data_IF_871550948255
#
_entry.id   IF_871550948255
#
_cell.length_a   1.000
_cell.length_b   1.000
_cell.length_c   1.000
_cell.angle_alpha   90.00
_cell.angle_beta   90.00
_cell.angle_gamma   90.00
#
_symmetry.space_group_name_H-M   'P 1'
#
loop_
_entity.id
_entity.type
_entity.pdbx_description
1 polymer ?
#
# COMPACT_ATOMS: atom_id res chain seq x y z
N UNK A 1 -27.79 -7.68 13.16
CA UNK A 1 -28.82 -8.01 14.16
C UNK A 1 -30.00 -6.76 13.98
N UNK A 2 -31.31 -7.47 14.03
CA UNK A 2 -32.58 -7.18 13.82
C UNK A 2 -33.33 -6.93 14.79
N UNK A 3 -33.83 -5.46 15.16
CA UNK A 3 -34.75 -5.17 16.37
C UNK A 3 -36.04 -4.79 15.68
N UNK A 4 -37.19 -5.42 15.94
CA UNK A 4 -38.34 -5.55 15.31
C UNK A 4 -39.79 -4.58 16.40
N UNK A 5 -39.31 -3.21 16.28
CA UNK A 5 -40.83 -2.98 17.28
C UNK A 5 -41.87 -2.46 15.91
N UNK A 6 -43.45 -2.80 16.52
CA UNK A 6 -44.29 -2.40 15.61
C UNK A 6 -45.16 -1.23 16.14
N UNK A 7 -44.82 -0.60 14.23
CA UNK A 7 -45.72 0.72 14.42
C UNK A 7 -46.57 0.74 13.14
N UNK A 8 -48.18 1.30 13.17
CA UNK A 8 -49.21 1.07 12.80
C UNK A 8 -49.48 1.18 11.17
N UNK A 9 -48.45 2.37 10.82
CA UNK A 9 -48.08 2.36 8.89
C UNK A 9 -46.62 2.61 8.72
N UNK A 10 -46.10 1.87 7.55
CA UNK A 10 -44.80 1.93 7.33
C UNK A 10 -44.88 2.66 6.02
N UNK A 11 -44.09 3.64 5.70
CA UNK A 11 -44.26 4.91 4.17
C UNK A 11 -42.73 3.81 3.48
N UNK A 12 -42.72 3.47 2.77
CA UNK A 12 -41.48 3.27 1.93
C UNK A 12 -41.42 4.84 0.57
N UNK A 13 -40.47 5.23 0.77
CA UNK A 13 -40.10 6.24 -0.29
C UNK A 13 -39.03 5.99 -0.68
N UNK A 14 -38.82 5.86 -2.09
CA UNK A 14 -37.57 5.49 -2.75
C UNK A 14 -37.21 7.58 -3.74
N UNK A 15 -36.16 6.96 -3.01
CA UNK A 15 -35.46 9.04 -3.67
C UNK A 15 -34.23 8.58 -4.41
N UNK A 16 -34.56 8.91 -5.19
CA UNK A 16 -33.55 8.80 -6.76
C UNK A 16 -32.42 9.30 -6.38
N UNK A 17 -31.25 8.95 -6.94
CA UNK A 17 -29.73 9.38 -6.54
C UNK A 17 -29.78 11.16 -7.03
N UNK A 18 -30.87 11.49 -7.57
CA UNK A 18 -30.76 12.91 -8.28
C UNK A 18 -31.24 14.04 -7.37
N UNK A 19 -32.10 14.08 -6.36
CA UNK A 19 -32.54 14.36 -5.26
C UNK A 19 -31.90 14.82 -3.88
N UNK A 20 -32.29 15.47 -2.91
CA UNK A 20 -31.39 15.74 -1.75
C UNK A 20 -32.60 15.57 -0.85
N UNK A 21 -32.60 14.65 0.36
CA UNK A 21 -33.68 14.37 1.37
C UNK A 21 -34.53 15.80 1.58
N UNK A 22 -33.76 17.23 1.12
CA UNK A 22 -34.39 18.21 1.87
C UNK A 22 -35.50 18.81 0.74
N UNK A 23 -35.72 18.21 -0.75
CA UNK A 23 -36.36 18.26 -1.26
C UNK A 23 -37.93 17.25 -1.37
N UNK A 24 -37.83 16.41 0.04
CA UNK A 24 -38.77 15.66 0.10
C UNK A 24 -39.55 16.41 0.83
N UNK A 25 -40.91 17.83 0.59
CA UNK A 25 -41.54 18.71 1.15
C UNK A 25 -43.22 17.81 0.65
N UNK A 26 -43.18 16.44 1.10
CA UNK A 26 -44.86 16.37 1.18
C UNK A 26 -45.39 16.33 2.87
N UNK A 27 -46.37 15.92 3.27
CA UNK A 27 -47.19 16.23 4.44
C UNK A 27 -46.80 15.34 5.36
N UNK A 28 -45.62 15.09 6.03
CA UNK A 28 -45.84 13.88 6.55
C UNK A 28 -46.92 14.39 8.01
N UNK A 29 -47.09 13.59 8.78
CA UNK A 29 -48.11 13.85 9.86
C UNK A 29 -46.95 14.03 10.80
N UNK A 30 -47.55 15.20 11.65
CA UNK A 30 -46.48 15.47 13.16
C UNK A 30 -46.33 14.15 13.35
N UNK A 31 -45.18 13.69 13.87
CA UNK A 31 -44.59 12.43 14.83
C UNK A 31 -44.22 11.35 13.76
N UNK A 32 -44.32 11.60 12.40
CA UNK A 32 -43.89 10.55 11.72
C UNK A 32 -42.28 10.35 11.84
N UNK A 33 -42.09 9.22 12.25
CA UNK A 33 -40.52 7.94 12.54
C UNK A 33 -40.67 7.34 10.62
N UNK A 34 -39.53 7.97 9.99
CA UNK A 34 -38.84 7.88 8.94
C UNK A 34 -37.38 6.87 9.22
N UNK A 35 -37.95 5.92 8.33
CA UNK A 35 -36.19 4.96 8.36
C UNK A 35 -35.42 5.43 6.79
N UNK A 36 -34.42 5.46 7.38
CA UNK A 36 -33.50 5.77 5.93
C UNK A 36 -32.59 4.28 5.45
N UNK A 37 -32.47 4.10 5.03
CA UNK A 37 -31.55 3.09 4.28
C UNK A 37 -30.74 3.12 3.10
N UNK A 38 -30.01 4.45 3.39
CA UNK A 38 -28.85 5.00 2.25
C UNK A 38 -27.47 4.17 2.12
N UNK A 39 -27.16 3.79 1.12
CA UNK A 39 -25.71 2.68 0.78
C UNK A 39 -24.58 3.53 0.65
N UNK A 40 -23.84 3.40 1.89
CA UNK A 40 -22.23 4.26 1.59
C UNK A 40 -21.60 3.87 0.62
N UNK A 41 -20.92 4.78 -0.54
CA UNK A 41 -20.16 4.28 -1.59
C UNK A 41 -18.69 4.32 -1.10
N UNK A 42 -18.02 2.98 -1.13
CA UNK A 42 -17.18 2.38 -0.85
C UNK A 42 -17.30 0.45 -0.33
N UNK A 43 -17.96 0.15 -0.45
CA UNK A 43 -18.39 -1.27 -0.28
C UNK A 43 -17.20 -2.24 -0.29
N UNK A 44 -17.02 -3.22 -0.19
CA UNK A 44 -15.79 -4.59 -0.24
C UNK A 44 -14.93 -4.19 -0.87
N UNK A 45 -13.55 -4.10 -1.04
CA UNK A 45 -12.82 -3.75 -2.14
C UNK A 45 -12.19 -5.32 -2.45
N UNK A 46 -11.70 -5.37 -3.58
CA UNK A 46 -11.43 -6.90 -3.97
C UNK A 46 -9.87 -6.53 -4.26
N UNK A 47 -9.09 -7.54 -3.44
CA UNK A 47 -7.61 -7.99 -3.35
C UNK A 47 -7.35 -8.31 -2.04
N UNK A 48 -7.38 -9.31 -2.07
CA UNK A 48 -7.25 -9.84 -0.14
C UNK A 48 -5.75 -9.94 -0.24
N UNK A 49 -5.22 -9.78 1.47
CA UNK A 49 -4.19 -9.36 1.92
C UNK A 49 -3.58 -10.60 2.38
N UNK A 50 -4.04 -12.13 1.67
CA UNK A 50 -3.61 -13.17 2.02
C UNK A 50 -2.43 -13.48 1.38
N UNK A 51 -1.84 -12.74 0.50
CA UNK A 51 -0.49 -12.92 0.00
C UNK A 51 0.34 -12.01 0.62
N UNK A 52 0.06 -10.90 1.88
CA UNK A 52 0.93 -10.27 2.39
C UNK A 52 2.16 -10.82 2.86
N UNK A 53 3.53 -10.75 2.55
CA UNK A 53 4.66 -11.51 2.81
C UNK A 53 5.12 -12.31 2.70
N UNK A 54 4.31 -13.48 1.61
CA UNK A 54 3.95 -14.48 1.47
C UNK A 54 5.84 -14.67 0.31
N UNK A 55 6.63 -14.06 -0.33
CA UNK A 55 7.89 -14.29 -0.71
C UNK A 55 9.28 -13.56 0.05
N UNK A 56 9.07 -13.43 1.29
CA UNK A 56 9.79 -12.66 2.15
C UNK A 56 10.15 -13.88 3.47
N UNK A 57 8.69 -14.91 3.68
CA UNK A 57 8.51 -15.80 4.33
C UNK A 57 9.14 -17.30 3.62
N UNK A 58 8.80 -17.10 2.77
CA UNK A 58 9.24 -18.09 1.62
C UNK A 58 11.08 -18.35 1.46
N UNK A 59 11.31 -17.00 1.29
CA UNK A 59 12.99 -16.47 0.87
C UNK A 59 14.06 -17.81 2.46
N UNK A 60 14.84 -18.12 2.60
CA UNK A 60 15.52 -18.96 3.45
C UNK A 60 16.35 -17.40 4.34
N UNK A 61 16.57 -17.76 5.34
CA UNK A 61 16.91 -16.58 6.10
C UNK A 61 18.29 -16.85 5.88
N UNK A 62 19.42 -16.11 5.16
CA UNK A 62 20.41 -16.39 5.50
C UNK A 62 21.37 -15.63 6.24
N UNK A 63 21.83 -15.87 7.39
CA UNK A 63 22.89 -15.16 8.18
C UNK A 63 24.04 -14.28 7.60
N UNK A 64 24.31 -13.16 7.76
CA UNK A 64 25.89 -12.53 7.75
C UNK A 64 26.84 -12.79 8.05
N UNK A 65 27.30 -13.29 7.07
CA UNK A 65 28.95 -13.34 7.63
C UNK A 65 29.91 -12.73 8.35
N UNK A 66 30.61 -12.93 8.74
CA UNK A 66 32.06 -11.83 9.60
C UNK A 66 32.70 -11.39 8.30
N UNK A 67 32.29 -9.92 8.16
CA UNK A 67 33.46 -9.27 6.65
C UNK A 67 34.44 -8.24 7.55
N UNK A 68 35.67 -8.26 7.38
CA UNK A 68 36.40 -7.46 8.04
C UNK A 68 35.98 -5.55 8.00
N UNK A 69 36.04 -5.05 8.73
CA UNK A 69 35.31 -3.67 8.94
C UNK A 69 36.47 -2.74 7.20
N UNK A 70 35.41 -2.54 6.58
CA UNK A 70 35.99 -1.70 5.50
C UNK A 70 36.92 -0.55 6.12
N UNK A 71 38.01 0.04 5.50
CA UNK A 71 38.42 1.45 5.85
C UNK A 71 37.66 2.73 5.52
N UNK A 72 37.29 3.63 6.28
CA UNK A 72 36.53 4.69 6.25
C UNK A 72 37.32 5.93 5.55
N UNK A 73 36.64 7.44 5.49
CA UNK A 73 37.36 8.55 5.45
C UNK A 73 38.79 8.67 4.38
N UNK A 74 39.65 9.33 4.87
CA UNK A 74 40.71 9.50 3.98
C UNK A 74 41.20 8.38 3.38
N UNK A 75 41.56 7.36 4.61
CA UNK A 75 41.82 6.31 3.94
C UNK A 75 41.21 5.67 3.20
N UNK A 76 39.70 5.21 2.84
CA UNK A 76 39.14 4.64 1.77
C UNK A 76 39.47 5.20 0.51
N UNK A 77 39.39 6.71 0.63
CA UNK A 77 39.41 7.42 -0.66
C UNK A 77 41.02 7.04 -1.19
N UNK A 78 42.25 7.24 -0.63
CA UNK A 78 43.13 6.84 -1.11
C UNK A 78 43.32 5.54 -1.92
N UNK A 79 42.81 3.84 -1.22
CA UNK A 79 42.35 2.98 -1.42
C UNK A 79 41.57 3.19 -2.80
N UNK A 80 41.26 3.79 -3.28
CA UNK A 80 39.44 4.01 -4.08
C UNK A 80 40.82 4.22 -5.48
N UNK A 81 41.57 5.74 -5.33
CA UNK A 81 42.45 6.38 -5.90
C UNK A 81 43.35 5.20 -6.98
N UNK A 82 43.86 4.36 -5.65
CA UNK A 82 45.44 3.70 -5.88
C UNK A 82 44.39 2.35 -6.63
N UNK A 83 43.56 1.68 -6.50
CA UNK A 83 42.50 1.06 -7.30
C UNK A 83 41.97 1.36 -8.95
N UNK A 84 41.75 2.20 -9.01
CA UNK A 84 41.09 3.20 -9.89
C UNK A 84 41.93 3.56 -10.97
N UNK A 85 43.31 4.11 -10.84
CA UNK A 85 44.55 5.23 -11.32
C UNK A 85 45.85 4.63 -11.66
N UNK A 86 46.33 4.44 -10.77
CA UNK A 86 47.44 3.70 -10.20
C UNK A 86 47.72 2.05 -10.59
N UNK A 87 46.76 1.24 -9.93
CA UNK A 87 47.15 0.23 -10.44
C UNK A 87 45.95 -0.56 -11.56
N UNK A 88 45.97 0.66 -12.10
CA UNK A 88 44.95 -0.12 -13.43
C UNK A 88 46.15 0.00 -14.53
N UNK A 89 46.98 -1.13 -15.13
CA UNK A 89 47.22 -1.06 -16.87
C UNK A 89 46.20 -1.03 -17.44
N UNK A 90 46.42 -0.38 -18.31
CA UNK A 90 45.55 0.07 -19.69
C UNK A 90 45.63 -1.34 -21.09
N UNK A 91 44.99 -2.45 -20.35
CA UNK A 91 44.86 -3.18 -21.52
C UNK A 91 44.28 -3.09 -22.86
N UNK A 92 44.61 -4.01 -23.40
CA UNK A 92 43.71 -3.86 -25.04
C UNK A 92 42.76 -4.60 -25.17
N UNK A 93 41.39 -3.41 -25.35
CA UNK A 93 39.84 -4.64 -25.37
C UNK A 93 39.24 -3.79 -24.24
N UNK A 94 38.11 -4.39 -24.07
CA UNK A 94 36.74 -3.47 -23.52
C UNK A 94 37.52 -3.35 -22.08
N UNK A 95 36.81 -2.06 -21.49
CA UNK A 95 37.54 -2.16 -20.10
C UNK A 95 36.38 -2.94 -18.77
N UNK A 96 36.94 -3.73 -18.12
CA UNK A 96 36.23 -4.85 -17.39
C UNK A 96 35.85 -4.04 -16.33
N UNK A 97 34.62 -4.26 -15.60
CA UNK A 97 33.90 -3.20 -14.94
C UNK A 97 34.30 -4.01 -12.90
N UNK A 98 34.16 -3.02 -12.81
CA UNK A 98 34.69 -3.29 -10.96
C UNK A 98 33.77 -4.41 -9.98
N UNK A 99 32.69 -4.58 -10.38
CA UNK A 99 32.27 -5.67 -10.08
C UNK A 99 31.25 -6.93 -10.69
N UNK A 100 32.15 -6.99 -12.16
CA UNK A 100 32.46 -8.11 -13.05
C UNK A 100 32.52 -9.46 -12.09
N UNK A 101 31.80 -10.51 -12.55
CA UNK A 101 31.77 -11.99 -11.86
C UNK A 101 32.06 -12.53 -13.04
N UNK A 102 32.86 -12.42 -14.09
CA UNK A 102 33.30 -13.18 -15.11
C UNK A 102 35.00 -13.53 -15.02
#
# INVERSE_FOLDING_TARGET
MQLFIRAQSLHAIDVPSTETVAQLKSPLPELATLDLSSRLLGGKVHGSLARAGKVRGQTPKVAKQEKKKKKTGRAKRRMQYNRRFVNVVPGFGKKKGPNANS
#
